data_IF_895979327945
#
_entry.id   IF_895979327945
#
_cell.length_a   1.000
_cell.length_b   1.000
_cell.length_c   1.000
_cell.angle_alpha   90.00
_cell.angle_beta   90.00
_cell.angle_gamma   90.00
#
_symmetry.space_group_name_H-M   'P 1'
#
loop_
_entity.id
_entity.type
_entity.pdbx_description
1 polymer ?
#
# COMPACT_ATOMS: atom_id res chain seq x y z
N UNK A 1 -26.93 -5.48 36.00
CA UNK A 1 -26.83 -5.26 33.95
C UNK A 1 -25.60 -5.63 33.20
N UNK A 2 -26.18 -7.02 32.75
CA UNK A 2 -25.15 -7.41 31.72
C UNK A 2 -24.86 -5.65 30.76
N UNK A 3 -23.72 -6.10 30.24
CA UNK A 3 -23.50 -4.95 29.04
C UNK A 3 -23.72 -6.05 27.71
N UNK A 4 -24.39 -5.54 26.61
CA UNK A 4 -24.43 -6.00 25.55
C UNK A 4 -23.12 -6.32 25.09
N UNK A 5 -23.14 -7.60 24.69
CA UNK A 5 -22.05 -7.46 24.11
C UNK A 5 -21.85 -7.10 22.32
N UNK A 6 -20.58 -6.14 22.31
CA UNK A 6 -20.54 -5.87 20.86
C UNK A 6 -20.90 -6.73 19.69
N UNK A 7 -21.70 -6.23 19.02
CA UNK A 7 -21.89 -7.18 17.24
C UNK A 7 -20.11 -7.25 17.11
N UNK A 8 -20.24 -8.80 16.71
CA UNK A 8 -19.28 -9.81 16.57
C UNK A 8 -18.86 -9.31 14.64
N UNK A 9 -17.85 -8.57 14.92
CA UNK A 9 -16.99 -7.85 13.36
C UNK A 9 -17.40 -8.55 12.53
N UNK A 10 -18.05 -8.58 11.12
CA UNK A 10 -17.69 -9.47 9.96
C UNK A 10 -16.41 -9.82 9.65
N UNK A 11 -16.22 -11.28 9.59
CA UNK A 11 -14.79 -12.20 9.48
C UNK A 11 -14.79 -11.72 7.96
N UNK A 12 -15.61 -10.74 6.97
CA UNK A 12 -15.55 -11.21 5.92
C UNK A 12 -14.50 -10.22 5.23
N UNK A 13 -13.62 -9.63 5.56
CA UNK A 13 -12.37 -8.71 4.83
C UNK A 13 -11.22 -9.50 4.61
N UNK A 14 -11.93 -9.42 3.32
CA UNK A 14 -10.59 -10.69 2.27
C UNK A 14 -9.49 -9.41 1.71
N UNK A 15 -8.16 -9.43 1.73
CA UNK A 15 -7.12 -8.62 1.35
C UNK A 15 -7.22 -8.54 0.00
N UNK A 16 -6.57 -10.28 -0.48
CA UNK A 16 -6.61 -10.71 -1.73
C UNK A 16 -8.14 -9.80 -2.56
N UNK A 17 -9.41 -10.04 -2.23
CA UNK A 17 -10.58 -9.86 -2.60
C UNK A 17 -10.77 -8.13 -2.99
N UNK A 18 -10.28 -7.21 -2.03
CA UNK A 18 -9.91 -5.86 -1.60
C UNK A 18 -9.14 -5.30 -2.85
N UNK A 19 -7.53 -5.67 -2.74
CA UNK A 19 -7.02 -5.25 -3.58
C UNK A 19 -7.57 -5.39 -4.97
N UNK A 20 -7.73 -6.65 -5.57
CA UNK A 20 -8.47 -6.80 -7.08
C UNK A 20 -9.09 -6.10 -7.16
N UNK A 21 -10.47 -5.24 -5.76
CA UNK A 21 -11.26 -4.46 -6.48
C UNK A 21 -10.80 -2.63 -6.35
N UNK A 22 -10.05 -2.32 -6.14
CA UNK A 22 -9.18 -1.30 -5.99
C UNK A 22 -8.19 -1.17 -7.01
N UNK A 23 -7.68 -2.03 -7.74
CA UNK A 23 -7.04 -2.36 -8.51
C UNK A 23 -7.40 -2.29 -10.09
N UNK A 24 -8.69 -2.73 -9.91
CA UNK A 24 -9.81 -2.85 -11.32
C UNK A 24 -10.10 -1.43 -11.61
N UNK A 25 -9.87 -0.15 -11.22
CA UNK A 25 -10.32 1.00 -12.04
C UNK A 25 -9.61 2.09 -12.02
N UNK A 26 -9.94 3.15 -12.43
CA UNK A 26 -9.18 4.36 -12.38
C UNK A 26 -7.78 4.58 -12.09
N UNK A 27 -7.31 5.23 -11.47
CA UNK A 27 -5.57 5.51 -11.37
C UNK A 27 -4.75 4.15 -10.89
N UNK A 28 -5.40 3.50 -9.93
CA UNK A 28 -5.22 2.51 -9.24
C UNK A 28 -5.30 1.18 -9.87
N UNK A 29 -5.90 0.73 -11.31
CA UNK A 29 -6.48 0.17 -12.23
C UNK A 29 -5.78 0.68 -13.24
N UNK A 30 -4.85 1.75 -13.44
CA UNK A 30 -4.31 2.06 -14.78
C UNK A 30 -2.40 2.09 -14.11
N UNK A 31 -2.19 1.82 -12.60
CA UNK A 31 -0.96 1.53 -12.04
C UNK A 31 -0.84 -0.37 -12.38
N UNK A 32 -1.67 -0.92 -12.26
CA UNK A 32 -1.85 -1.90 -12.37
C UNK A 32 -1.17 -3.17 -11.38
N UNK A 33 -1.22 -1.89 -9.75
CA UNK A 33 -0.34 -2.62 -9.04
C UNK A 33 -1.07 -4.41 -8.47
N UNK A 34 -0.53 -5.50 -8.01
CA UNK A 34 -1.07 -6.63 -8.02
C UNK A 34 -0.38 -6.94 -6.37
N UNK A 35 -1.49 -7.81 -6.04
CA UNK A 35 -1.48 -8.61 -4.46
C UNK A 35 -0.29 -9.71 -4.40
N UNK A 36 0.48 -9.67 -3.45
CA UNK A 36 1.40 -10.57 -3.01
C UNK A 36 1.59 -11.34 -1.98
N UNK A 37 1.37 -10.44 -1.06
CA UNK A 37 1.14 -11.19 0.48
C UNK A 37 0.75 -10.37 1.43
N UNK A 38 0.23 -10.39 2.64
CA UNK A 38 -0.33 -9.77 3.47
C UNK A 38 0.05 -10.94 4.99
N UNK A 39 0.10 -9.74 6.33
CA UNK A 39 0.20 -10.60 7.33
C UNK A 39 -0.90 -10.08 8.59
N UNK A 40 -0.32 -9.47 9.64
CA UNK A 40 -1.49 -9.53 10.60
C UNK A 40 -1.91 -8.00 10.41
N UNK A 41 -1.00 -6.91 9.69
CA UNK A 41 -0.48 -5.62 10.11
C UNK A 41 0.37 -5.19 8.71
N UNK A 42 0.39 -5.85 7.99
CA UNK A 42 1.38 -5.06 6.53
C UNK A 42 0.69 -6.17 5.25
N UNK A 43 0.87 -5.62 4.77
CA UNK A 43 0.94 -5.98 2.61
C UNK A 43 1.91 -6.04 2.46
N UNK A 44 1.86 -6.72 0.73
CA UNK A 44 2.60 -6.78 -0.09
C UNK A 44 2.10 -6.39 -1.65
N UNK A 45 2.81 -5.23 -2.65
CA UNK A 45 2.14 -5.25 -3.58
C UNK A 45 3.03 -5.45 -4.57
N UNK A 46 2.55 -5.89 -6.24
CA UNK A 46 3.56 -5.58 -7.17
C UNK A 46 3.10 -4.88 -7.89
N UNK A 47 4.65 -4.23 -8.53
CA UNK A 47 4.60 -3.46 -9.75
C UNK A 47 5.68 -4.06 -10.92
N UNK A 48 4.92 -4.75 -11.82
CA UNK A 48 5.95 -4.99 -12.19
C UNK A 48 5.84 -4.05 -13.77
N UNK A 49 7.36 -4.17 -14.19
CA UNK A 49 7.79 -2.93 -15.23
C UNK A 49 6.86 -3.04 -16.43
N UNK A 50 6.47 -1.63 -16.76
CA UNK A 50 5.83 -1.76 -18.22
C UNK A 50 6.41 0.15 -18.90
N UNK A 51 6.48 0.19 -19.69
CA UNK A 51 7.38 1.16 -21.11
C UNK A 51 7.07 2.48 -20.48
N UNK A 52 5.51 2.38 -20.07
CA UNK A 52 4.35 3.32 -19.74
C UNK A 52 5.21 4.37 -18.55
N UNK A 53 5.86 3.55 -18.15
CA UNK A 53 5.72 3.54 -16.22
C UNK A 53 7.54 4.36 -15.96
N UNK A 54 7.88 4.12 -17.43
CA UNK A 54 9.65 4.59 -17.38
C UNK A 54 9.80 6.34 -17.23
N UNK A 55 10.25 6.87 -16.45
CA UNK A 55 10.63 8.41 -16.38
C UNK A 55 11.71 8.86 -17.01
N UNK A 56 12.53 7.91 -17.57
CA UNK A 56 13.74 8.09 -18.64
C UNK A 56 13.99 7.16 -19.33
N UNK A 57 13.98 7.94 -20.76
CA UNK A 57 13.98 6.94 -21.89
C UNK A 57 15.26 6.76 -22.18
N UNK A 58 16.17 6.94 -21.95
CA UNK A 58 17.78 6.63 -22.39
C UNK A 58 18.16 5.47 -20.95
N UNK A 59 17.78 5.56 -19.76
CA UNK A 59 18.46 4.80 -18.69
C UNK A 59 17.36 3.47 -18.63
N UNK A 60 15.98 3.69 -19.33
CA UNK A 60 14.68 2.93 -18.79
C UNK A 60 14.36 2.71 -17.39
N UNK A 61 14.89 3.67 -16.33
CA UNK A 61 14.34 3.68 -14.88
C UNK A 61 13.05 4.37 -15.19
N UNK A 62 12.21 3.46 -13.61
CA UNK A 62 11.00 3.57 -13.42
C UNK A 62 10.69 5.37 -13.25
N UNK A 63 9.74 5.81 -13.26
CA UNK A 63 9.42 6.91 -12.64
C UNK A 63 9.06 6.64 -11.35
N UNK A 64 9.26 8.13 -10.52
CA UNK A 64 9.09 8.29 -8.64
C UNK A 64 7.68 8.41 -8.84
N UNK A 65 6.60 8.14 -9.50
CA UNK A 65 5.30 8.63 -9.49
C UNK A 65 5.14 6.99 -9.28
N UNK A 66 4.90 6.16 -9.80
CA UNK A 66 4.61 4.66 -10.00
C UNK A 66 5.06 3.97 -8.45
N UNK A 67 5.95 4.30 -8.12
CA UNK A 67 6.46 3.99 -6.43
C UNK A 67 6.04 4.30 -5.75
N UNK A 68 5.88 5.73 -5.68
CA UNK A 68 5.03 6.68 -5.09
C UNK A 68 4.03 6.14 -4.75
N UNK A 69 2.78 5.68 -5.58
CA UNK A 69 1.43 5.14 -5.72
C UNK A 69 1.40 3.88 -5.43
N UNK A 70 2.66 2.98 -5.41
CA UNK A 70 2.37 2.08 -5.04
C UNK A 70 2.94 1.95 -3.66
N UNK A 71 3.37 2.19 -2.78
CA UNK A 71 3.62 3.08 -1.56
C UNK A 71 2.73 2.86 -1.10
N UNK A 72 1.95 4.04 -1.07
CA UNK A 72 0.17 4.62 -0.78
C UNK A 72 -0.60 3.89 -0.77
N UNK A 73 -0.58 2.87 -1.83
CA UNK A 73 -1.56 1.56 -1.96
C UNK A 73 -1.07 0.56 -1.10
N UNK A 74 -0.33 0.39 -1.02
CA UNK A 74 0.39 -0.73 0.04
C UNK A 74 0.07 -0.25 1.69
N UNK A 75 0.12 0.61 1.84
CA UNK A 75 0.54 1.10 3.71
C UNK A 75 -1.33 1.41 3.50
N UNK A 76 -1.69 1.68 2.29
CA UNK A 76 -3.53 1.94 3.16
C UNK A 76 -3.93 1.06 3.22
N UNK A 77 -3.66 -0.12 2.19
CA UNK A 77 -4.24 -1.48 2.18
C UNK A 77 -3.84 -2.07 3.79
N UNK A 78 -2.50 -2.11 4.35
CA UNK A 78 -2.06 -2.14 5.54
C UNK A 78 -2.96 -1.88 6.62
N UNK A 79 -3.54 -0.50 6.60
CA UNK A 79 -4.65 -0.01 8.22
C UNK A 79 -5.46 -0.71 7.28
N UNK A 80 -5.91 -0.80 6.26
CA UNK A 80 -7.59 -2.29 6.56
C UNK A 80 -7.42 -3.50 7.24
N UNK A 81 -6.14 -4.11 6.79
CA UNK A 81 -6.06 -5.39 7.02
C UNK A 81 -5.75 -5.50 8.68
N UNK A 82 -4.58 -4.45 9.42
CA UNK A 82 -4.63 -4.59 10.55
C UNK A 82 -6.51 -4.29 11.53
N UNK A 83 -7.00 -3.28 11.01
CA UNK A 83 -8.44 -2.69 11.23
C UNK A 83 -9.77 -3.78 11.07
N UNK A 84 -9.06 -5.00 9.86
CA UNK A 84 -10.26 -6.58 10.06
C UNK A 84 -10.95 -6.00 9.22
N UNK A 85 -11.47 -4.42 8.57
CA UNK A 85 -12.51 -3.97 7.49
C UNK A 85 -11.88 -3.12 6.97
N UNK A 86 -12.50 -3.22 5.92
CA UNK A 86 -12.14 -1.33 4.72
C UNK A 86 -13.12 -0.74 5.39
N UNK A 87 -12.92 0.25 5.04
CA UNK A 87 -13.59 1.52 5.54
C UNK A 87 -12.80 3.20 5.18
N UNK A 88 -13.46 4.04 4.49
CA UNK A 88 -13.06 4.93 3.96
C UNK A 88 -11.98 5.56 4.89
N UNK A 89 -10.72 5.72 3.89
CA UNK A 89 -9.62 6.46 4.66
C UNK A 89 -8.89 7.71 4.22
N UNK A 90 -8.53 8.51 4.34
CA UNK A 90 -7.34 9.27 3.32
C UNK A 90 -6.30 9.69 4.01
N UNK A 91 -5.11 9.98 2.97
CA UNK A 91 -3.79 10.12 3.49
C UNK A 91 -3.81 11.45 3.73
N UNK A 92 -3.23 11.15 4.58
CA UNK A 92 -2.54 12.68 5.26
C UNK A 92 -1.38 13.39 5.12
N UNK A 93 -0.04 12.32 5.13
CA UNK A 93 0.30 12.31 4.81
C UNK A 93 1.51 11.41 4.76
N UNK A 94 2.29 11.09 4.01
CA UNK A 94 3.34 10.54 2.53
C UNK A 94 4.72 10.60 2.36
N UNK A 95 5.88 10.50 3.59
CA UNK A 95 7.15 10.84 3.22
C UNK A 95 7.75 9.59 2.61
N UNK A 96 8.78 10.39 0.94
CA UNK A 96 8.85 9.11 0.54
C UNK A 96 10.75 9.58 1.09
N UNK A 97 11.54 8.69 0.89
CA UNK A 97 12.87 8.95 0.74
C UNK A 97 13.52 7.75 0.29
N UNK A 98 13.38 8.40 -1.18
CA UNK A 98 14.53 7.27 -2.05
C UNK A 98 15.64 6.77 -1.80
N UNK A 99 16.54 5.96 -2.24
CA UNK A 99 17.65 5.73 -1.59
C UNK A 99 18.78 5.12 -2.89
N UNK A 100 17.91 5.07 -4.42
CA UNK A 100 18.32 4.40 -5.27
C UNK A 100 17.44 4.20 -6.39
N UNK A 101 17.76 4.55 -7.60
CA UNK A 101 16.81 4.12 -8.89
C UNK A 101 16.49 2.12 -8.96
N UNK A 102 15.26 2.42 -8.95
CA UNK A 102 15.11 0.72 -9.30
C UNK A 102 15.58 0.37 -10.86
N UNK A 103 15.75 -0.68 -10.83
CA UNK A 103 16.44 -1.78 -11.65
C UNK A 103 15.71 -1.82 -12.85
N UNK A 104 15.96 -1.40 -14.25
CA UNK A 104 14.64 -1.26 -15.40
C UNK A 104 14.50 -2.59 -15.54
N UNK A 105 13.26 -3.18 -16.05
CA UNK A 105 12.89 -4.47 -16.33
C UNK A 105 12.82 -5.55 -14.97
N UNK A 106 12.83 -4.80 -13.75
CA UNK A 106 12.26 -5.52 -13.00
C UNK A 106 11.22 -5.02 -12.40
N UNK A 107 10.12 -6.30 -11.48
CA UNK A 107 8.85 -5.74 -10.64
C UNK A 107 9.42 -5.07 -9.57
N UNK A 108 8.79 -4.04 -8.95
CA UNK A 108 9.27 -3.62 -7.76
C UNK A 108 8.58 -4.18 -6.95
N UNK A 109 8.49 -4.77 -5.64
CA UNK A 109 7.39 -4.87 -4.23
C UNK A 109 7.60 -3.76 -3.54
N UNK A 110 6.52 -3.30 -3.25
CA UNK A 110 5.72 -2.47 -1.68
C UNK A 110 5.82 -3.23 -0.79
N UNK A 111 6.27 -3.00 0.03
CA UNK A 111 5.65 -4.25 1.25
C UNK A 111 5.43 -2.50 2.63
N UNK A 112 4.39 -2.32 2.77
CA UNK A 112 3.34 -1.27 3.44
C UNK A 112 3.17 -2.32 5.23
N UNK A 113 3.34 -1.55 5.66
CA UNK A 113 3.05 -2.17 7.24
C UNK A 113 2.80 -0.63 7.95
N UNK A 114 0.67 -1.16 8.85
CA UNK A 114 0.24 0.03 9.64
C UNK A 114 0.90 -0.52 11.15
N UNK A 115 2.34 0.22 11.46
CA UNK A 115 2.52 -0.57 13.00
C UNK A 115 1.94 0.22 14.46
N UNK A 116 1.14 1.12 14.15
CA UNK A 116 0.30 1.97 14.99
C UNK A 116 -1.08 2.72 14.43
N UNK A 117 -2.20 1.75 15.19
CA UNK A 117 -3.45 2.25 14.82
C UNK A 117 -4.44 2.85 15.86
N UNK A 118 -4.94 3.87 16.46
CA UNK A 118 -6.19 4.24 16.98
C UNK A 118 -7.40 4.54 16.45
N UNK A 119 -8.15 5.00 17.14
CA UNK A 119 -9.33 5.25 16.70
C UNK A 119 -9.82 6.16 15.51
N UNK A 120 -9.04 7.07 14.98
CA UNK A 120 -9.36 7.82 14.12
C UNK A 120 -8.05 8.28 13.05
N UNK A 121 -6.51 7.69 13.49
CA UNK A 121 -5.42 7.78 12.91
C UNK A 121 -4.75 6.17 12.80
N UNK A 122 -3.94 6.56 11.56
CA UNK A 122 -2.82 5.17 11.17
C UNK A 122 -1.49 5.44 11.00
N UNK A 123 -0.90 4.88 11.63
CA UNK A 123 0.94 5.29 11.63
C UNK A 123 1.20 4.35 10.59
N UNK A 124 1.76 4.61 9.36
CA UNK A 124 2.61 3.43 8.16
C UNK A 124 3.68 3.94 8.59
N UNK A 125 4.34 3.17 7.76
CA UNK A 125 5.72 2.69 7.23
C UNK A 125 6.20 1.39 6.52
N UNK A 126 7.05 1.39 5.33
CA UNK A 126 7.47 1.00 4.64
C UNK A 126 8.47 0.74 3.84
N UNK A 127 8.76 -0.09 2.69
CA UNK A 127 9.72 0.11 1.61
C UNK A 127 9.34 -0.64 0.21
N UNK A 128 10.25 -0.09 -0.30
CA UNK A 128 10.15 -0.79 -1.65
C UNK A 128 11.69 -1.22 -2.17
N UNK A 129 11.61 -2.31 -2.68
CA UNK A 129 12.64 -3.25 -3.36
C UNK A 129 12.50 -3.91 -4.98
N UNK A 130 13.29 -4.15 -5.22
CA UNK A 130 13.40 -4.67 -7.00
C UNK A 130 13.96 -6.33 -6.71
N UNK A 131 14.08 -7.13 -5.57
CA UNK A 131 14.87 -8.42 -5.35
C UNK A 131 15.14 -8.43 -3.93
N UNK A 132 15.60 -7.71 -3.64
CA UNK A 132 16.51 -7.65 -2.81
C UNK A 132 15.75 -7.04 -1.68
N UNK A 133 14.63 -7.57 -0.37
CA UNK A 133 14.29 -6.44 0.97
C UNK A 133 15.52 -5.62 1.91
N UNK A 134 16.92 -6.10 1.74
CA UNK A 134 17.96 -5.34 2.06
C UNK A 134 18.43 -4.47 1.91
N UNK A 135 18.45 -4.13 0.30
CA UNK A 135 18.92 -3.14 -0.40
C UNK A 135 17.59 -2.75 -1.54
N UNK A 136 16.55 -1.75 -0.39
CA UNK A 136 15.41 -1.23 -0.78
C UNK A 136 15.69 0.12 -1.58
N UNK A 137 14.49 0.37 -2.59
CA UNK A 137 14.95 1.91 -3.81
C UNK A 137 14.27 2.80 -2.79
N UNK A 138 13.40 2.54 -2.06
CA UNK A 138 12.45 3.51 -1.28
C UNK A 138 12.18 3.32 -0.06
N UNK A 139 12.24 4.18 1.29
CA UNK A 139 11.92 4.14 2.62
C UNK A 139 10.33 5.00 2.31
N UNK A 140 9.25 4.73 3.25
CA UNK A 140 8.32 5.63 3.35
C UNK A 140 7.72 5.46 4.92
N UNK A 141 7.35 6.95 5.16
CA UNK A 141 6.55 6.64 6.84
C UNK A 141 5.00 7.50 6.23
N UNK A 142 4.28 7.69 7.19
CA UNK A 142 2.88 8.34 7.08
C UNK A 142 1.85 7.66 7.61
N UNK A 143 0.84 8.60 7.93
CA UNK A 143 -0.39 8.66 8.02
C UNK A 143 -1.93 8.67 7.66
N UNK A 144 -2.93 7.95 7.55
CA UNK A 144 -3.80 7.77 7.28
C UNK A 144 -4.97 8.39 8.15
N UNK A 145 -6.25 8.99 8.12
CA UNK A 145 -7.31 9.29 8.49
C UNK A 145 -8.28 8.85 7.99
N UNK A 146 -9.10 7.89 9.19
CA UNK A 146 -10.25 7.02 8.96
C UNK A 146 -11.71 8.51 8.62
N UNK A 147 -11.87 8.66 7.31
CA UNK A 147 -13.31 9.25 7.37
C UNK A 147 -14.56 8.64 7.73
N UNK A 148 -15.48 9.31 7.70
CA UNK A 148 -16.70 8.81 7.84
C UNK A 148 -17.77 9.04 6.85
N UNK A 149 -18.05 7.81 6.05
CA UNK A 149 -19.10 8.20 4.94
C UNK A 149 -20.56 9.52 5.55
N UNK A 150 -20.07 10.23 4.31
CA UNK A 150 -20.79 11.47 4.38
C UNK A 150 -22.60 11.01 4.25
#
# INVERSE_FOLDING_TARGET
MTQPTPPERPTDFDPVLVTRMVSSFGHNGALGARYVAHGTDWVELALDYRAELVGDEETKVLASGPVIALMDMATSLATWVRRGRFEPQATLDLRVDYLRAAVPERTVIGHGECYRLTRRIAFVRGFAHDGDPADPIAHVAGTFMMTEVA
#
